data_IF_004157903833
#
_entry.id   IF_004157903833
#
_cell.length_a   1.000
_cell.length_b   1.000
_cell.length_c   1.000
_cell.angle_alpha   90.00
_cell.angle_beta   90.00
_cell.angle_gamma   90.00
#
_symmetry.space_group_name_H-M   'P 1'
#
loop_
_entity.id
_entity.type
_entity.pdbx_description
1 polymer ?
#
# COMPACT_ATOMS: atom_id res chain seq x y z
N UNK A 1 -23.01 13.41 -15.93
CA UNK A 1 -23.22 14.03 -14.64
C UNK A 1 -22.66 12.82 -13.56
N UNK A 2 -21.46 13.14 -13.65
CA UNK A 2 -20.50 12.21 -12.66
C UNK A 2 -20.08 13.24 -11.46
N UNK A 3 -21.12 12.92 -10.38
CA UNK A 3 -20.68 13.10 -8.90
C UNK A 3 -19.16 12.48 -8.22
N UNK A 4 -18.23 13.60 -8.68
CA UNK A 4 -17.21 13.06 -7.73
C UNK A 4 -17.61 13.69 -6.37
N UNK A 5 -17.52 12.39 -5.52
CA UNK A 5 -18.24 12.52 -4.11
C UNK A 5 -16.21 12.74 -3.53
N UNK A 6 -16.31 13.56 -3.06
CA UNK A 6 -15.08 14.46 -2.35
C UNK A 6 -15.09 13.46 -1.28
N UNK A 7 -14.00 12.74 -1.30
CA UNK A 7 -14.12 11.85 -0.32
C UNK A 7 -13.20 12.49 1.21
N UNK A 8 -14.09 13.00 2.02
CA UNK A 8 -14.42 13.85 3.01
C UNK A 8 -13.42 13.27 3.94
N UNK A 9 -11.93 13.64 4.24
CA UNK A 9 -10.99 13.09 4.88
C UNK A 9 -11.41 13.09 6.17
N UNK A 10 -12.33 12.12 6.94
CA UNK A 10 -12.77 12.23 8.53
C UNK A 10 -11.78 11.98 8.92
N UNK A 11 -10.79 13.32 9.73
CA UNK A 11 -9.43 12.53 10.40
C UNK A 11 -10.81 11.66 11.90
N UNK A 12 -10.28 10.37 12.62
CA UNK A 12 -10.72 10.01 13.70
C UNK A 12 -10.61 10.84 15.14
N UNK A 13 -12.07 11.45 15.05
CA UNK A 13 -12.37 12.26 16.43
C UNK A 13 -11.62 11.33 17.49
N UNK A 14 -10.68 11.77 18.46
CA UNK A 14 -10.23 10.90 19.56
C UNK A 14 -11.17 11.12 20.92
N UNK A 15 -11.78 10.17 20.72
CA UNK A 15 -13.10 9.50 21.65
C UNK A 15 -12.24 8.79 22.69
N UNK A 16 -11.49 8.80 22.40
CA UNK A 16 -10.43 8.18 23.73
C UNK A 16 -9.53 9.01 24.71
N UNK A 17 -9.11 9.02 26.04
CA UNK A 17 -8.20 9.90 27.11
C UNK A 17 -7.19 9.17 26.18
N UNK A 18 -5.99 10.09 26.09
CA UNK A 18 -4.71 9.41 25.70
C UNK A 18 -4.04 8.54 26.64
N UNK A 19 -3.89 7.19 25.90
CA UNK A 19 -3.17 6.28 26.45
C UNK A 19 -1.47 6.90 27.44
N UNK A 20 -1.28 6.49 28.59
CA UNK A 20 -0.18 6.30 28.88
C UNK A 20 1.05 6.14 27.90
N UNK A 21 2.23 6.68 27.76
CA UNK A 21 3.25 6.16 26.85
C UNK A 21 3.92 4.89 27.76
N UNK A 22 3.69 3.97 26.66
CA UNK A 22 4.68 2.79 26.93
C UNK A 22 5.27 2.64 26.12
N UNK A 23 6.82 2.88 26.57
CA UNK A 23 8.13 2.49 25.40
C UNK A 23 7.83 0.91 24.07
N UNK A 24 7.05 -0.02 25.12
CA UNK A 24 7.35 -1.54 25.17
C UNK A 24 6.30 -1.51 23.47
N UNK A 25 5.12 -0.58 23.46
CA UNK A 25 4.13 0.28 22.47
C UNK A 25 4.25 0.32 21.30
N UNK A 26 5.60 1.49 21.83
CA UNK A 26 6.12 2.23 20.73
C UNK A 26 6.60 0.94 19.88
N UNK A 27 7.97 0.47 20.57
CA UNK A 27 8.66 -0.26 19.50
C UNK A 27 7.48 -1.20 18.92
N UNK A 28 6.95 -1.77 19.25
CA UNK A 28 5.49 -2.41 18.57
C UNK A 28 4.92 -2.02 17.52
N UNK A 29 4.35 -0.59 17.90
CA UNK A 29 3.76 0.36 16.23
C UNK A 29 4.85 -0.12 15.33
N UNK A 30 6.15 0.75 15.75
CA UNK A 30 7.63 1.03 15.27
C UNK A 30 7.52 -0.24 14.09
N UNK A 31 7.76 -1.78 14.88
CA UNK A 31 7.88 -3.35 14.33
C UNK A 31 7.21 -3.26 13.49
N UNK A 32 5.26 -3.09 13.81
CA UNK A 32 4.39 -3.32 12.82
C UNK A 32 3.90 -2.27 11.37
N UNK A 33 4.74 -1.09 11.60
CA UNK A 33 4.92 0.00 10.22
C UNK A 33 5.89 -0.92 9.60
N UNK A 34 6.83 -1.16 9.71
CA UNK A 34 8.18 -2.01 9.12
C UNK A 34 7.55 -2.80 8.14
N UNK A 35 7.07 -4.01 8.92
CA UNK A 35 6.46 -4.74 8.56
C UNK A 35 5.17 -4.54 7.65
N UNK A 36 3.98 -4.04 7.04
CA UNK A 36 3.45 -3.14 6.63
C UNK A 36 3.99 -2.89 5.25
N UNK A 37 4.89 -2.09 5.36
CA UNK A 37 6.08 -1.28 4.39
C UNK A 37 6.62 -1.99 3.37
N UNK A 38 7.47 -3.35 4.44
CA UNK A 38 7.81 -4.57 3.47
C UNK A 38 7.18 -5.23 2.93
N UNK A 39 5.78 -5.51 3.49
CA UNK A 39 4.83 -6.36 2.82
C UNK A 39 4.55 -5.62 1.28
N UNK A 40 3.89 -4.57 1.07
CA UNK A 40 3.69 -3.64 0.34
C UNK A 40 4.61 -3.53 -0.66
N UNK A 41 5.95 -3.15 -0.40
CA UNK A 41 7.14 -3.63 -1.44
C UNK A 41 7.12 -4.85 -2.08
N UNK A 42 6.84 -5.92 -1.48
CA UNK A 42 7.36 -7.08 -1.95
C UNK A 42 5.82 -7.27 -2.88
N UNK A 43 4.32 -7.20 -2.36
CA UNK A 43 3.55 -7.12 -3.28
C UNK A 43 3.71 -6.53 -4.91
N UNK A 44 4.25 -4.84 -4.95
CA UNK A 44 4.15 -4.14 -5.97
C UNK A 44 5.68 -4.83 -6.55
N UNK A 45 6.66 -5.35 -6.19
CA UNK A 45 7.88 -6.33 -6.81
C UNK A 45 7.51 -7.08 -7.51
N UNK A 46 5.44 -8.01 -7.23
CA UNK A 46 5.54 -9.23 -7.99
C UNK A 46 4.35 -8.33 -8.68
N UNK A 47 3.89 -7.64 -8.81
CA UNK A 47 2.99 -6.70 -9.76
C UNK A 47 3.86 -6.50 -10.94
N UNK A 48 4.72 -5.24 -10.57
CA UNK A 48 6.01 -5.16 -11.87
C UNK A 48 6.21 -5.96 -12.72
N UNK A 49 6.62 -7.45 -12.25
CA UNK A 49 7.08 -8.62 -12.07
C UNK A 49 6.25 -9.25 -13.54
N UNK A 50 4.56 -9.11 -13.17
CA UNK A 50 3.82 -9.55 -14.19
C UNK A 50 3.47 -8.59 -15.50
N UNK A 51 3.59 -7.41 -14.96
CA UNK A 51 3.30 -6.66 -16.00
C UNK A 51 4.72 -6.37 -17.02
N UNK A 52 6.14 -7.10 -16.61
CA UNK A 52 7.15 -7.29 -17.25
C UNK A 52 6.73 -8.43 -18.28
N UNK A 53 6.48 -9.14 -17.74
CA UNK A 53 6.32 -10.45 -18.39
C UNK A 53 5.00 -10.37 -19.32
N UNK A 54 4.19 -9.90 -19.43
CA UNK A 54 2.90 -9.40 -19.92
C UNK A 54 3.82 -8.69 -21.57
N UNK A 55 4.25 -7.46 -21.30
CA UNK A 55 5.08 -6.97 -21.89
C UNK A 55 5.66 -7.38 -23.17
N UNK A 56 6.97 -8.38 -22.30
CA UNK A 56 7.87 -9.11 -23.09
C UNK A 56 6.92 -9.98 -24.42
N UNK A 57 5.60 -10.78 -23.27
CA UNK A 57 4.61 -11.47 -24.26
C UNK A 57 4.35 -11.12 -25.56
N UNK A 58 3.64 -9.53 -25.12
CA UNK A 58 3.35 -8.59 -26.67
C UNK A 58 4.33 -8.08 -27.55
N UNK A 59 5.54 -7.66 -27.31
CA UNK A 59 6.83 -7.29 -27.67
C UNK A 59 7.10 -8.22 -28.92
N UNK A 60 6.65 -10.00 -28.17
CA UNK A 60 7.08 -11.15 -29.10
C UNK A 60 6.03 -11.44 -30.22
N UNK A 61 5.04 -11.16 -29.91
CA UNK A 61 4.25 -11.40 -30.71
C UNK A 61 3.76 -10.42 -31.93
N UNK A 62 4.34 -8.57 -31.32
CA UNK A 62 4.36 -7.77 -32.44
C UNK A 62 5.41 -7.95 -33.42
N UNK A 63 6.45 -8.74 -33.10
CA UNK A 63 7.44 -8.95 -33.91
C UNK A 63 7.33 -10.24 -34.86
N UNK A 64 6.39 -10.85 -34.52
CA UNK A 64 5.74 -11.52 -35.58
C UNK A 64 4.82 -11.86 -36.63
N UNK A 65 3.96 -10.51 -36.49
CA UNK A 65 2.95 -9.71 -37.08
C UNK A 65 3.52 -9.11 -38.36
#
# INVERSE_FOLDING_TARGET
MAEEQEEEQKLPQPSDPPLPFDPSRMVGIIKRKALIKDLAAAYHAECLQYCQQLLELQTKWEEIV
#
